data_IF_635987045791
#
_entry.id   IF_635987045791
#
_cell.length_a   1.000
_cell.length_b   1.000
_cell.length_c   1.000
_cell.angle_alpha   90.00
_cell.angle_beta   90.00
_cell.angle_gamma   90.00
#
_symmetry.space_group_name_H-M   'P 1'
#
loop_
_entity.id
_entity.type
_entity.pdbx_description
1 polymer ?
#
# COMPACT_ATOMS: atom_id res chain seq x y z
N UNK A 1 -32.15 14.63 -29.18
CA UNK A 1 -31.02 15.65 -28.65
C UNK A 1 -31.04 14.50 -27.37
N UNK A 2 -31.54 14.70 -26.40
CA UNK A 2 -31.56 14.12 -25.16
C UNK A 2 -31.39 12.92 -24.70
N UNK A 3 -31.60 12.09 -25.10
CA UNK A 3 -30.69 10.82 -24.98
C UNK A 3 -29.55 10.48 -25.34
N UNK A 4 -29.05 11.10 -26.19
CA UNK A 4 -27.47 11.14 -26.61
C UNK A 4 -26.92 11.87 -25.52
N UNK A 5 -27.34 13.37 -24.88
CA UNK A 5 -26.62 13.69 -23.76
C UNK A 5 -26.95 12.73 -22.33
N UNK A 6 -27.83 11.67 -22.63
CA UNK A 6 -27.79 11.15 -21.17
C UNK A 6 -26.94 10.01 -21.31
N UNK A 7 -26.86 9.10 -22.34
CA UNK A 7 -25.78 8.57 -22.78
C UNK A 7 -24.38 8.72 -22.33
N UNK A 8 -23.42 9.84 -23.19
CA UNK A 8 -22.61 10.92 -22.61
C UNK A 8 -22.51 11.04 -21.15
N UNK A 9 -23.59 11.47 -20.33
CA UNK A 9 -23.45 11.78 -19.29
C UNK A 9 -23.66 10.74 -18.45
N UNK A 10 -24.01 9.12 -18.65
CA UNK A 10 -23.77 8.02 -18.13
C UNK A 10 -22.70 7.54 -17.69
N UNK A 11 -21.50 7.52 -19.44
CA UNK A 11 -20.70 7.35 -19.96
C UNK A 11 -19.49 8.18 -18.83
N UNK A 12 -19.95 9.21 -18.58
CA UNK A 12 -18.45 10.19 -17.66
C UNK A 12 -18.71 9.92 -16.16
N UNK A 13 -20.11 9.60 -15.79
CA UNK A 13 -20.26 8.92 -14.67
C UNK A 13 -19.77 7.66 -14.45
N UNK A 14 -19.98 6.68 -15.44
CA UNK A 14 -19.41 5.62 -15.10
C UNK A 14 -17.73 5.52 -14.64
N UNK A 15 -17.06 6.60 -15.62
CA UNK A 15 -15.75 6.83 -15.56
C UNK A 15 -15.18 7.22 -14.43
N UNK A 16 -15.82 8.10 -13.91
CA UNK A 16 -15.84 9.05 -12.57
C UNK A 16 -15.72 7.69 -11.32
N UNK A 17 -16.82 7.01 -11.68
CA UNK A 17 -16.92 5.59 -10.66
C UNK A 17 -15.65 5.14 -10.79
N UNK A 18 -14.98 4.75 -11.75
CA UNK A 18 -13.99 3.33 -11.75
C UNK A 18 -12.83 4.60 -11.47
N UNK A 19 -12.67 5.78 -12.20
CA UNK A 19 -11.07 6.49 -11.12
C UNK A 19 -10.97 6.53 -9.74
N UNK A 20 -12.18 6.60 -9.26
CA UNK A 20 -12.50 6.71 -8.49
C UNK A 20 -12.51 5.24 -7.08
N UNK A 21 -12.92 4.36 -7.80
CA UNK A 21 -12.84 3.13 -7.15
C UNK A 21 -11.47 2.56 -7.31
N UNK A 22 -10.46 2.83 -8.82
CA UNK A 22 -9.01 2.38 -8.82
C UNK A 22 -7.98 3.27 -7.48
N UNK A 23 -8.24 4.26 -7.68
CA UNK A 23 -7.37 5.24 -6.49
C UNK A 23 -7.89 4.80 -5.02
N UNK A 24 -9.48 4.32 -4.45
CA UNK A 24 -9.80 3.56 -3.36
C UNK A 24 -8.61 2.39 -3.18
N UNK A 25 -9.01 1.70 -4.44
CA UNK A 25 -7.93 0.12 -4.26
C UNK A 25 -6.35 0.61 -4.26
N UNK A 26 -6.08 1.31 -4.73
CA UNK A 26 -4.49 1.71 -4.33
C UNK A 26 -4.28 1.84 -3.15
N UNK A 27 -4.95 2.69 -2.13
CA UNK A 27 -4.88 3.34 -1.02
C UNK A 27 -4.98 2.00 0.03
N UNK A 28 -6.17 1.54 0.16
CA UNK A 28 -6.89 0.90 0.75
C UNK A 28 -6.30 -0.82 0.48
N UNK A 29 -6.67 -1.20 -1.04
CA UNK A 29 -7.30 -2.60 -0.75
C UNK A 29 -5.47 -3.59 -1.21
N UNK A 30 -5.04 -3.17 -2.29
CA UNK A 30 -3.52 -3.43 -2.55
C UNK A 30 -2.39 -2.69 -2.66
N UNK A 31 -1.18 -3.49 -2.57
CA UNK A 31 -0.18 -2.62 -2.94
C UNK A 31 1.23 -3.69 -3.37
N UNK A 32 1.29 -2.99 -4.21
CA UNK A 32 2.59 -3.91 -4.68
C UNK A 32 4.37 -3.94 -4.63
N UNK A 33 4.96 -4.36 -4.39
CA UNK A 33 6.12 -4.86 -3.83
C UNK A 33 6.84 -5.65 -4.41
N UNK A 34 8.35 -5.34 -5.12
CA UNK A 34 9.36 -6.23 -5.35
C UNK A 34 10.44 -6.34 -4.69
N UNK A 35 10.55 -7.79 -4.57
CA UNK A 35 11.53 -8.48 -3.02
C UNK A 35 12.69 -7.73 -3.72
N UNK A 36 13.33 -7.27 -2.39
CA UNK A 36 14.83 -6.51 -2.71
C UNK A 36 15.77 -7.68 -2.23
N UNK A 37 15.45 -8.63 -1.59
CA UNK A 37 16.42 -9.45 -1.07
C UNK A 37 16.13 -10.88 -0.53
N UNK A 38 16.72 -12.12 -0.76
CA UNK A 38 16.89 -13.64 -0.37
C UNK A 38 16.73 -14.10 0.55
N UNK A 39 15.99 -13.28 1.75
CA UNK A 39 15.41 -13.22 3.23
C UNK A 39 14.61 -14.16 3.62
N UNK A 40 13.57 -14.56 2.17
CA UNK A 40 12.57 -16.01 2.26
C UNK A 40 12.62 -16.71 1.93
N UNK A 41 13.79 -17.30 0.84
CA UNK A 41 14.19 -18.08 0.25
C UNK A 41 13.95 -19.32 0.92
N UNK A 42 13.35 -20.19 0.11
CA UNK A 42 13.27 -20.71 -0.88
C UNK A 42 11.76 -19.98 -1.34
N UNK A 43 11.19 -19.80 -0.72
CA UNK A 43 9.64 -19.73 -1.07
C UNK A 43 8.65 -18.51 -1.53
N UNK A 44 10.27 -16.91 -1.06
CA UNK A 44 10.32 -15.71 -2.09
C UNK A 44 11.59 -15.09 -2.61
N UNK A 45 11.56 -15.33 -3.79
CA UNK A 45 12.74 -15.13 -4.30
C UNK A 45 12.90 -13.74 -4.92
N UNK A 46 14.74 -13.36 -4.81
CA UNK A 46 14.70 -11.79 -5.11
C UNK A 46 14.50 -11.55 -6.51
N UNK A 47 13.88 -10.40 -6.42
CA UNK A 47 12.95 -9.68 -7.97
C UNK A 47 11.42 -10.41 -7.83
N UNK A 48 10.87 -11.22 -7.40
CA UNK A 48 9.70 -11.54 -7.26
C UNK A 48 8.69 -10.54 -6.84
N UNK A 49 7.71 -10.44 -7.78
CA UNK A 49 6.39 -9.48 -7.23
C UNK A 49 5.51 -9.76 -6.86
N UNK A 50 5.20 -9.33 -5.35
CA UNK A 50 3.96 -9.76 -4.13
C UNK A 50 3.08 -8.95 -4.26
N UNK A 51 1.62 -9.06 -4.42
CA UNK A 51 0.95 -8.08 -4.17
C UNK A 51 0.19 -8.42 -2.47
N UNK A 52 0.16 -7.70 -1.89
CA UNK A 52 -0.34 -7.35 -0.04
C UNK A 52 -1.77 -6.94 -0.09
N UNK A 53 -2.32 -7.74 0.58
CA UNK A 53 -3.69 -7.61 0.59
C UNK A 53 -3.84 -6.97 2.15
N UNK A 54 -3.57 -5.64 2.21
CA UNK A 54 -4.04 -4.18 2.88
C UNK A 54 -5.04 -4.55 4.09
N UNK A 55 -6.71 -4.97 3.58
CA UNK A 55 -7.54 -4.98 4.23
C UNK A 55 -7.91 -6.04 5.81
N UNK A 56 -6.49 -6.79 5.07
CA UNK A 56 -6.65 -7.55 6.68
C UNK A 56 -5.64 -7.10 8.00
N UNK A 57 -5.06 -6.27 7.85
CA UNK A 57 -4.42 -5.48 8.99
C UNK A 57 -4.77 -4.46 8.86
N UNK A 58 -5.41 -3.60 7.97
CA UNK A 58 -5.64 -1.98 7.83
C UNK A 58 -4.47 -1.34 7.31
N UNK A 59 -4.86 -0.58 6.17
CA UNK A 59 -4.09 0.46 5.50
C UNK A 59 -3.10 1.01 6.26
N UNK A 60 -1.97 1.91 5.86
CA UNK A 60 -1.72 2.42 6.74
C UNK A 60 -1.40 3.88 5.64
N UNK A 61 -1.78 5.05 6.87
CA UNK A 61 -2.36 6.23 6.10
C UNK A 61 -1.18 6.98 6.97
N UNK A 62 -0.47 7.82 6.04
CA UNK A 62 0.40 8.79 6.46
C UNK A 62 0.90 9.47 5.12
N UNK A 63 1.57 10.97 5.62
CA UNK A 63 2.04 12.17 4.46
C UNK A 63 2.72 11.81 3.81
N UNK A 64 2.35 11.29 2.00
CA UNK A 64 3.81 11.19 1.44
C UNK A 64 4.66 12.22 1.02
N UNK A 65 4.51 13.75 1.20
CA UNK A 65 5.05 14.66 0.92
C UNK A 65 6.57 14.61 1.88
N UNK A 66 5.70 14.96 3.24
CA UNK A 66 6.57 14.82 4.28
C UNK A 66 7.76 13.46 4.67
N UNK A 67 7.24 11.65 4.13
CA UNK A 67 8.36 10.84 4.07
C UNK A 67 9.20 11.01 2.60
N UNK A 68 8.85 11.75 1.58
CA UNK A 68 9.51 11.85 0.74
C UNK A 68 10.50 12.74 0.82
N UNK A 69 10.51 13.71 1.84
CA UNK A 69 11.23 14.58 2.41
C UNK A 69 12.54 14.01 3.55
N UNK A 70 12.46 12.96 4.06
CA UNK A 70 12.86 11.79 4.96
C UNK A 70 12.53 12.24 6.49
N UNK A 71 11.07 12.78 6.38
CA UNK A 71 10.88 13.72 7.59
C UNK A 71 9.47 11.97 8.46
N UNK A 72 9.59 12.48 9.29
CA UNK A 72 8.83 11.46 10.15
C UNK A 72 7.61 11.76 10.08
N UNK A 73 6.66 11.09 9.64
CA UNK A 73 5.68 11.27 9.80
C UNK A 73 4.53 10.34 10.56
N UNK A 74 3.27 10.73 11.21
CA UNK A 74 2.56 10.16 12.21
C UNK A 74 1.53 9.42 11.21
N UNK A 75 1.41 8.02 11.67
CA UNK A 75 1.09 7.00 10.66
C UNK A 75 0.37 5.84 11.37
N UNK A 76 -1.52 6.68 10.63
CA UNK A 76 -2.66 6.17 11.30
C UNK A 76 -2.94 5.04 10.40
N UNK A 77 -3.41 4.17 11.42
CA UNK A 77 -4.06 2.34 10.36
C UNK A 77 -5.23 2.19 10.56
N UNK A 78 -6.21 2.40 9.55
CA UNK A 78 -7.00 2.15 9.05
C UNK A 78 -8.22 0.42 10.44
N UNK A 79 -9.27 0.45 10.68
CA UNK A 79 -9.18 -0.80 11.27
C UNK A 79 -8.82 -2.16 10.11
N UNK A 80 -8.28 -3.30 10.70
CA UNK A 80 -8.23 -4.44 9.72
C UNK A 80 -9.18 -5.25 9.94
N UNK A 81 -9.50 -6.14 9.19
CA UNK A 81 -10.44 -7.84 9.32
C UNK A 81 -9.91 -8.61 10.63
N UNK A 82 -8.75 -8.51 10.66
CA UNK A 82 -8.31 -9.56 11.65
C UNK A 82 -6.93 -9.47 12.12
N UNK A 83 -6.33 -9.43 13.53
CA UNK A 83 -5.21 -9.50 13.71
C UNK A 83 -4.07 -10.37 12.59
N UNK A 84 -2.54 -10.42 12.72
CA UNK A 84 -1.76 -11.11 12.43
C UNK A 84 -1.92 -12.58 12.82
N UNK A 85 -1.22 -13.24 12.54
CA UNK A 85 -1.65 -14.50 12.91
C UNK A 85 -0.41 -15.75 12.54
N UNK A 86 0.02 -16.42 13.19
CA UNK A 86 1.32 -17.35 12.85
C UNK A 86 1.17 -17.57 11.45
N UNK A 87 2.40 -17.45 10.56
CA UNK A 87 2.32 -18.17 9.01
C UNK A 87 1.85 -17.22 8.15
N UNK A 88 1.28 -16.19 8.54
CA UNK A 88 1.34 -14.91 7.87
C UNK A 88 2.57 -14.01 7.16
N UNK A 89 2.65 -14.12 6.16
CA UNK A 89 4.03 -13.55 5.58
C UNK A 89 3.63 -11.70 5.48
N UNK A 90 4.34 -10.98 6.24
CA UNK A 90 4.24 -10.03 6.23
C UNK A 90 4.71 -8.45 5.80
N UNK A 91 5.01 -7.65 4.80
CA UNK A 91 5.58 -6.84 4.61
C UNK A 91 5.31 -5.53 5.71
N UNK A 92 6.63 -5.00 5.82
CA UNK A 92 7.00 -3.80 7.00
C UNK A 92 7.94 -2.91 6.67
N UNK A 93 8.21 -1.94 7.42
CA UNK A 93 9.45 -1.33 6.97
C UNK A 93 10.40 -1.18 7.93
N UNK A 94 11.95 -1.51 7.71
CA UNK A 94 13.21 -1.73 8.55
C UNK A 94 13.16 -0.59 9.50
N UNK A 95 12.69 -1.25 10.54
CA UNK A 95 12.89 0.53 11.66
C UNK A 95 14.65 1.28 12.08
N UNK A 96 15.68 0.77 11.63
CA UNK A 96 16.55 1.35 11.31
C UNK A 96 17.77 2.06 10.40
N UNK A 97 16.54 2.55 9.33
CA UNK A 97 17.11 2.86 8.22
C UNK A 97 17.94 3.32 7.72
N UNK A 98 18.75 4.79 8.45
CA UNK A 98 20.15 5.34 8.77
C UNK A 98 20.81 5.77 9.93
N UNK A 99 20.64 4.20 10.50
CA UNK A 99 21.41 4.18 12.00
C UNK A 99 20.52 3.27 13.08
N UNK A 100 21.30 2.96 14.21
CA UNK A 100 20.82 1.76 15.14
C UNK A 100 20.50 3.02 16.40
N UNK A 101 20.82 4.52 15.83
CA UNK A 101 20.71 5.43 17.08
C UNK A 101 18.96 5.51 17.42
N UNK A 102 18.23 5.59 16.55
CA UNK A 102 16.40 5.59 16.43
C UNK A 102 16.00 4.59 15.15
N UNK A 103 14.17 4.44 16.29
CA UNK A 103 13.37 3.66 14.92
C UNK A 103 13.25 4.76 14.37
N UNK A 104 12.78 4.80 12.99
CA UNK A 104 12.06 5.80 12.08
C UNK A 104 11.93 4.70 10.78
N UNK A 105 10.71 5.72 10.15
CA UNK A 105 10.26 4.76 8.95
C UNK A 105 10.90 5.48 7.50
N UNK A 106 11.10 4.33 6.76
CA UNK A 106 11.64 4.83 5.67
C UNK A 106 10.69 3.91 4.60
N UNK A 107 10.10 4.63 3.73
CA UNK A 107 9.35 4.14 2.20
C UNK A 107 9.81 3.06 1.51
N UNK A 108 11.00 3.19 1.27
CA UNK A 108 11.72 2.42 0.44
C UNK A 108 12.67 1.28 0.74
N UNK A 109 12.34 1.24 2.55
CA UNK A 109 13.57 0.17 3.15
C UNK A 109 12.25 -0.88 3.98
N UNK A 110 11.92 -1.51 3.17
CA UNK A 110 10.97 -2.54 3.98
C UNK A 110 11.74 -4.22 3.34
N UNK A 111 10.90 -4.97 4.55
CA UNK A 111 11.02 -6.48 4.66
C UNK A 111 9.93 -7.15 4.51
N UNK A 112 10.01 -8.45 4.01
CA UNK A 112 8.87 -9.41 3.60
C UNK A 112 9.16 -10.26 4.89
#
# INVERSE_FOLDING_TARGET
MKRWINILLNLFLALVVLIAFWLFSQVFLLASFRIPSDSMEPELVEGDFVAVWKPTLGARLFDLNATLRLEQTEIHRTPGFRKTKRGDVLVFNFPHPNGWDKIEMHILKYYI
#
